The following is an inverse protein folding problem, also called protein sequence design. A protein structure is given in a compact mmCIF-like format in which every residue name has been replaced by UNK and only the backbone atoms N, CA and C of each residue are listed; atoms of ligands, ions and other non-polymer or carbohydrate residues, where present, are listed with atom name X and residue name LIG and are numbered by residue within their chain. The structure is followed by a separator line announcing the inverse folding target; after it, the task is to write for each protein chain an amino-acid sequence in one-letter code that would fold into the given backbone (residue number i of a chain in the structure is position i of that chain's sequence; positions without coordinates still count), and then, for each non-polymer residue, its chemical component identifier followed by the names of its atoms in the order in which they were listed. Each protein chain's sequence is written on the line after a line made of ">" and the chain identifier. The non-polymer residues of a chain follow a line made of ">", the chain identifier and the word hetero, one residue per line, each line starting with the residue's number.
data_IF_589710494575
#
_entry.id   IF_589710494575
#
_cell.length_a   1.000
_cell.length_b   1.000
_cell.length_c   1.000
_cell.angle_alpha   90.00
_cell.angle_beta   90.00
_cell.angle_gamma   90.00
#
_symmetry.space_group_name_H-M   'P 1'
#
loop_
_entity.id
_entity.type
_entity.pdbx_description
1 polymer ?
#
# COMPACT_ATOMS: atom_id res chain seq x y z
N UNK A 1 8.72 -9.75 -16.64
CA UNK A 1 7.49 -10.39 -15.68
C UNK A 1 8.64 -9.50 -14.50
N UNK A 2 8.98 -8.03 -13.72
CA UNK A 2 9.99 -7.55 -12.54
C UNK A 2 8.66 -7.74 -11.81
N UNK A 3 9.08 -8.42 -10.79
CA UNK A 3 9.00 -8.49 -9.54
C UNK A 3 9.85 -7.87 -8.56
N UNK A 4 9.14 -6.43 -8.28
CA UNK A 4 9.52 -6.22 -7.06
C UNK A 4 9.34 -6.73 -5.64
N UNK A 5 10.63 -7.07 -5.40
CA UNK A 5 10.91 -8.00 -4.13
C UNK A 5 10.70 -6.93 -3.04
N UNK A 6 9.27 -6.86 -2.35
CA UNK A 6 9.27 -6.11 -1.25
C UNK A 6 9.31 -7.38 -0.02
N UNK A 7 10.26 -6.93 0.47
CA UNK A 7 10.37 -8.20 1.94
C UNK A 7 8.96 -8.36 2.40
N UNK A 8 8.65 -9.32 2.77
CA UNK A 8 7.87 -9.98 3.31
C UNK A 8 7.46 -8.91 4.84
N UNK A 9 6.19 -8.19 4.85
CA UNK A 9 5.99 -7.23 5.96
C UNK A 9 5.26 -8.22 6.87
N UNK A 10 6.05 -8.05 7.90
CA UNK A 10 5.94 -8.82 9.12
C UNK A 10 4.95 -8.10 10.16
N UNK A 11 3.46 -8.34 10.56
CA UNK A 11 3.00 -7.78 11.02
C UNK A 11 2.85 -8.44 12.52
N UNK A 12 2.65 -7.94 13.37
CA UNK A 12 2.82 -8.49 15.04
C UNK A 12 1.77 -8.54 15.93
N UNK A 13 0.70 -8.87 16.56
CA UNK A 13 0.10 -8.77 17.86
C UNK A 13 0.13 -9.45 18.59
N UNK A 14 0.39 -7.98 19.63
CA UNK A 14 1.04 -8.49 21.41
C UNK A 14 2.16 -9.89 21.04
N UNK A 15 2.99 -9.66 20.03
CA UNK A 15 4.59 -10.18 20.34
C UNK A 15 4.07 -11.51 18.97
N UNK A 16 2.68 -11.79 18.93
CA UNK A 16 2.85 -13.26 17.60
C UNK A 16 2.88 -12.86 16.27
N UNK A 17 3.01 -13.52 15.13
CA UNK A 17 3.28 -13.23 14.18
C UNK A 17 1.56 -13.57 13.30
N UNK A 18 1.13 -12.21 13.27
CA UNK A 18 -0.07 -12.71 12.20
C UNK A 18 -0.51 -12.44 10.76
N UNK A 19 0.59 -12.55 10.10
CA UNK A 19 0.69 -12.05 8.47
C UNK A 19 -0.02 -12.78 8.17
N UNK A 20 -0.25 -13.77 7.71
CA UNK A 20 -1.27 -14.61 7.33
C UNK A 20 -2.30 -14.23 7.52
N UNK A 21 -3.00 -14.63 8.86
CA UNK A 21 -4.30 -14.22 9.44
C UNK A 21 -5.04 -12.96 9.39
N UNK A 22 -4.21 -11.98 9.25
CA UNK A 22 -4.65 -10.87 8.67
C UNK A 22 -5.24 -10.58 7.18
N UNK A 23 -4.98 -11.68 6.20
CA UNK A 23 -4.84 -11.61 4.67
C UNK A 23 -6.37 -12.71 4.46
N UNK A 24 -6.53 -13.54 5.81
CA UNK A 24 -7.67 -14.52 5.22
C UNK A 24 -8.74 -14.05 5.46
N UNK A 25 -9.84 -15.05 4.44
CA UNK A 25 -11.27 -14.18 4.15
C UNK A 25 -12.32 -13.68 5.14
N UNK A 26 -11.28 -14.54 6.40
CA UNK A 26 -12.79 -14.58 7.89
C UNK A 26 -12.72 -13.27 7.86
N UNK A 27 -10.98 -12.48 8.03
CA UNK A 27 -11.08 -11.01 8.29
C UNK A 27 -11.35 -10.16 7.64
N UNK A 28 -10.97 -10.44 6.32
CA UNK A 28 -11.70 -9.24 5.14
C UNK A 28 -13.15 -8.80 5.13
N UNK A 29 -13.96 -10.27 5.41
CA UNK A 29 -15.08 -10.04 5.63
C UNK A 29 -15.72 -9.02 7.08
N UNK A 30 -14.86 -9.03 7.90
CA UNK A 30 -15.05 -8.04 9.57
C UNK A 30 -14.30 -6.84 9.11
N UNK A 31 -12.98 -6.93 8.14
CA UNK A 31 -12.90 -5.48 8.17
C UNK A 31 -13.69 -3.98 8.19
N UNK A 32 -14.38 -4.28 7.06
CA UNK A 32 -15.38 -3.06 6.41
C UNK A 32 -16.26 -2.78 7.54
N UNK A 33 -16.83 -3.34 8.40
CA UNK A 33 -17.59 -3.02 9.59
C UNK A 33 -16.57 -2.48 10.08
N UNK A 34 -15.78 -3.05 10.79
CA UNK A 34 -15.24 -2.09 12.13
C UNK A 34 -14.34 -1.10 11.57
N UNK A 35 -13.83 -0.70 10.35
CA UNK A 35 -13.41 0.25 10.42
C UNK A 35 -13.81 0.98 9.70
N UNK A 36 -15.66 1.13 9.98
CA UNK A 36 -16.75 2.31 10.08
C UNK A 36 -16.86 2.59 11.44
N UNK A 37 -16.00 2.50 12.46
CA UNK A 37 -16.85 2.51 13.26
C UNK A 37 -15.57 4.24 14.00
N UNK A 38 -16.05 4.73 14.13
CA UNK A 38 -15.56 6.10 14.46
C UNK A 38 -14.52 6.18 15.45
N UNK A 39 -14.73 5.53 16.56
CA UNK A 39 -13.32 5.53 17.73
C UNK A 39 -12.29 4.71 17.45
N UNK A 40 -12.28 3.76 16.72
CA UNK A 40 -11.46 2.57 15.79
C UNK A 40 -10.77 3.95 14.78
N UNK A 41 -11.51 4.06 13.97
CA UNK A 41 -10.86 5.04 13.42
C UNK A 41 -9.94 6.39 13.71
N UNK A 42 -10.39 6.96 14.61
CA UNK A 42 -9.78 8.03 15.31
C UNK A 42 -8.54 7.72 16.43
N UNK A 43 -8.21 6.11 16.67
CA UNK A 43 -7.11 5.61 17.18
C UNK A 43 -5.88 5.53 15.93
N UNK A 44 -6.55 4.76 14.84
CA UNK A 44 -5.64 4.39 13.84
C UNK A 44 -5.37 5.59 13.10
N UNK A 45 -6.02 6.56 13.25
CA UNK A 45 -5.85 7.65 12.34
C UNK A 45 -4.38 8.40 13.04
N UNK A 46 -4.61 8.82 14.32
CA UNK A 46 -3.55 8.92 15.73
C UNK A 46 -2.19 8.33 15.25
N UNK A 47 -2.46 6.96 15.58
CA UNK A 47 -0.83 5.87 15.29
C UNK A 47 -0.35 5.96 14.01
N UNK A 48 -1.37 6.76 12.14
CA UNK A 48 -0.45 6.42 11.44
C UNK A 48 0.02 8.10 11.16
N UNK A 49 -0.48 9.13 12.05
CA UNK A 49 0.19 10.74 12.32
C UNK A 49 1.61 10.54 12.59
N UNK A 50 1.21 9.64 13.93
CA UNK A 50 2.58 9.61 14.91
C UNK A 50 4.31 9.29 13.88
N UNK A 51 3.24 8.08 13.31
CA UNK A 51 4.52 6.76 12.88
C UNK A 51 5.59 8.34 11.97
N UNK A 52 4.31 8.50 11.11
CA UNK A 52 4.90 9.93 9.99
C UNK A 52 5.79 10.59 10.48
N UNK A 53 5.20 11.16 11.53
CA UNK A 53 6.32 12.28 12.09
C UNK A 53 7.51 11.58 13.10
N UNK A 54 7.15 10.56 13.10
CA UNK A 54 8.68 10.08 13.67
C UNK A 54 9.67 9.59 12.37
N UNK A 55 9.00 9.26 11.58
CA UNK A 55 9.84 8.70 9.88
C UNK A 55 10.40 10.84 9.55
N UNK A 56 9.77 10.89 9.76
CA UNK A 56 10.55 12.60 9.13
C UNK A 56 11.48 13.05 10.22
N UNK A 57 11.20 13.11 11.75
CA UNK A 57 11.64 12.95 12.17
C UNK A 57 13.52 12.64 12.84
N UNK A 58 13.52 11.00 11.96
CA UNK A 58 14.42 10.60 11.96
C UNK A 58 15.56 10.76 10.92
N UNK A 59 14.67 11.69 9.24
CA UNK A 59 15.36 12.26 8.53
C UNK A 59 16.14 13.35 8.48
N UNK A 60 15.39 13.55 9.27
CA UNK A 60 16.21 15.40 9.65
C UNK A 60 17.28 15.01 10.87
N UNK A 61 18.42 14.71 10.89
CA UNK A 61 19.26 14.36 11.79
C UNK A 61 18.84 14.96 13.31
N UNK A 62 17.90 14.82 13.92
CA UNK A 62 18.02 15.00 15.46
C UNK A 62 18.56 14.01 16.11
N UNK A 63 19.40 13.90 16.80
CA UNK A 63 19.73 12.81 17.68
C UNK A 63 19.55 13.00 18.95
N UNK A 64 18.04 12.34 19.55
CA UNK A 64 17.80 12.22 21.03
C UNK A 64 18.88 11.50 21.04
N UNK A 65 19.67 11.42 22.16
CA UNK A 65 20.33 10.45 22.77
C UNK A 65 19.47 9.78 23.63
N UNK A 66 19.66 9.12 23.52
CA UNK A 66 18.34 7.84 24.71
C UNK A 66 17.75 6.71 24.02
N UNK A 67 18.52 5.45 23.80
CA UNK A 67 18.06 4.32 24.59
C UNK A 67 17.35 2.98 23.36
N UNK A 68 17.51 2.05 22.87
CA UNK A 68 17.13 0.77 22.44
C UNK A 68 16.00 0.70 21.06
N UNK A 69 16.74 0.12 20.41
CA UNK A 69 16.40 -0.91 19.07
C UNK A 69 14.61 -1.07 18.89
N UNK A 70 14.86 -0.80 17.39
CA UNK A 70 13.41 -1.50 16.70
C UNK A 70 14.07 -1.19 15.28
N UNK A 71 14.77 -2.31 15.21
CA UNK A 71 15.33 -2.01 13.90
C UNK A 71 13.97 -2.96 12.48
N UNK A 72 13.40 -1.83 12.07
CA UNK A 72 12.80 -2.51 10.77
C UNK A 72 13.99 -2.87 9.60
N UNK A 73 13.40 -4.43 8.62
CA UNK A 73 14.91 -5.00 8.08
C UNK A 73 14.56 -3.94 6.72
N UNK A 74 15.36 -3.08 6.43
CA UNK A 74 15.52 -2.36 5.11
C UNK A 74 16.24 -3.45 4.29
N UNK A 75 15.30 -3.84 3.62
CA UNK A 75 16.29 -4.89 2.29
C UNK A 75 15.48 -4.61 1.17
N UNK A 76 15.49 -4.08 0.30
CA UNK A 76 15.26 -3.98 -0.95
C UNK A 76 16.59 -4.33 -1.62
N UNK A 77 17.10 -5.92 -2.36
CA UNK A 77 18.05 -6.28 -2.82
C UNK A 77 17.30 -6.56 -3.87
N UNK A 78 17.96 -5.44 -5.10
CA UNK A 78 18.07 -5.70 -6.51
C UNK A 78 19.90 -6.08 -6.94
N UNK A 79 19.70 -7.39 -7.54
CA UNK A 79 20.84 -7.43 -8.54
C UNK A 79 21.97 -7.70 -7.55
N UNK A 80 22.51 -8.02 -6.27
CA UNK A 80 23.48 -8.77 -5.87
C UNK A 80 24.69 -7.43 -5.25
N UNK A 81 24.06 -6.37 -5.39
CA UNK A 81 25.34 -5.02 -4.52
C UNK A 81 24.22 -4.75 -3.35
N UNK A 82 24.55 -4.65 -2.03
CA UNK A 82 24.29 -4.09 -1.36
C UNK A 82 24.36 -2.49 -1.60
N UNK A 83 23.31 -1.70 -1.63
CA UNK A 83 23.27 -0.87 -1.85
C UNK A 83 23.01 0.44 -0.36
N UNK A 84 24.49 0.60 0.02
CA UNK A 84 24.90 1.24 1.27
C UNK A 84 23.79 2.18 1.25
N UNK A 85 23.25 1.93 2.78
CA UNK A 85 21.81 2.73 2.96
C UNK A 85 22.54 3.87 3.90
N UNK A 86 23.25 5.05 3.27
CA UNK A 86 23.61 6.24 3.60
C UNK A 86 23.41 7.25 2.77
N UNK A 87 22.51 8.13 3.41
CA UNK A 87 22.16 9.08 2.66
C UNK A 87 20.51 9.29 1.63
N UNK A 88 19.97 8.29 1.70
CA UNK A 88 18.81 8.68 1.63
C UNK A 88 17.56 9.81 2.24
N UNK A 89 17.70 11.03 2.04
CA UNK A 89 16.55 12.52 2.92
C UNK A 89 15.31 11.63 3.12
N UNK A 90 15.22 10.91 4.04
CA UNK A 90 14.41 10.13 4.72
C UNK A 90 12.95 10.95 4.41
N UNK A 91 12.12 10.09 3.67
CA UNK A 91 10.88 10.18 3.40
C UNK A 91 9.20 9.22 4.11
N UNK A 92 8.36 9.54 3.67
CA UNK A 92 7.25 8.47 4.16
C UNK A 92 6.00 8.10 2.27
N UNK A 93 6.18 6.72 1.93
CA UNK A 93 5.42 6.50 0.85
C UNK A 93 4.22 5.89 1.48
N UNK A 94 2.52 6.76 1.67
CA UNK A 94 1.95 5.84 2.35
C UNK A 94 0.73 5.79 1.47
N UNK A 95 -0.21 4.24 1.41
CA UNK A 95 -0.87 3.98 0.94
C UNK A 95 -2.50 4.27 1.53
N UNK A 96 -3.37 4.28 1.36
CA UNK A 96 -4.34 4.07 1.84
C UNK A 96 -5.87 4.33 0.89
N UNK A 97 -6.74 5.05 1.15
CA UNK A 97 -8.33 4.91 0.88
C UNK A 97 -8.09 6.95 1.09
N UNK A 98 -8.12 7.58 2.17
CA UNK A 98 -7.97 8.82 2.72
C UNK A 98 -6.82 9.49 3.13
N UNK A 99 -6.06 9.04 2.79
CA UNK A 99 -4.75 9.65 3.16
C UNK A 99 -4.27 10.97 2.56
N UNK A 100 -4.45 11.17 1.21
CA UNK A 100 -4.32 12.56 0.70
C UNK A 100 -5.36 13.83 1.20
N UNK A 101 -6.93 13.13 1.85
CA UNK A 101 -7.68 14.32 2.28
C UNK A 101 -8.09 14.38 3.59
N UNK A 102 -7.76 12.99 4.52
CA UNK A 102 -8.33 12.96 5.85
C UNK A 102 -7.03 13.34 6.58
N UNK A 103 -6.16 12.36 6.56
CA UNK A 103 -4.71 12.07 7.07
C UNK A 103 -3.59 12.62 6.64
N UNK A 104 -3.15 12.91 5.80
CA UNK A 104 -1.84 13.85 5.34
C UNK A 104 -2.81 14.94 4.36
N UNK A 105 -3.53 15.55 4.03
CA UNK A 105 -3.98 16.85 3.83
C UNK A 105 -2.70 17.71 3.10
N UNK A 106 -2.04 18.11 3.80
CA UNK A 106 -0.44 19.02 3.55
C UNK A 106 0.48 17.97 2.99
N UNK A 107 0.11 16.64 2.24
CA UNK A 107 0.93 15.68 2.02
C UNK A 107 1.63 16.59 0.88
N UNK A 108 3.09 16.45 0.29
CA UNK A 108 3.55 17.35 -0.69
C UNK A 108 3.44 16.87 -2.30
N UNK A 109 3.07 15.80 -2.34
CA UNK A 109 2.85 15.08 -3.07
C UNK A 109 2.08 13.71 -3.13
N UNK A 110 0.46 14.33 -3.53
CA UNK A 110 -0.74 12.95 -3.26
C UNK A 110 -0.84 12.15 -4.91
N UNK A 111 -1.06 11.24 -4.82
CA UNK A 111 -1.64 10.42 -6.19
C UNK A 111 -2.68 9.82 -5.88
N UNK A 112 -3.84 9.75 -7.10
CA UNK A 112 -4.79 8.88 -6.98
C UNK A 112 -4.73 8.02 -7.68
N UNK A 113 -4.75 6.62 -7.96
CA UNK A 113 -4.42 5.47 -8.72
C UNK A 113 -5.63 5.16 -9.16
N UNK A 114 -6.08 5.24 -10.45
CA UNK A 114 -7.56 4.80 -10.64
C UNK A 114 -7.11 3.48 -11.63
N UNK A 115 -8.45 2.51 -11.82
CA UNK A 115 -8.32 1.70 -12.85
C UNK A 115 -9.83 0.95 -13.03
N UNK A 116 -10.23 0.44 -14.18
CA UNK A 116 -11.16 -0.26 -14.45
C UNK A 116 -11.42 -1.42 -13.11
N UNK A 117 -12.75 -1.55 -12.80
CA UNK A 117 -12.95 -2.80 -12.41
C UNK A 117 -12.72 -4.05 -12.91
N UNK A 118 -12.51 -3.94 -13.70
CA UNK A 118 -12.30 -5.01 -14.51
C UNK A 118 -10.86 -5.69 -14.94
N UNK A 119 -10.07 -4.82 -14.76
CA UNK A 119 -8.71 -4.87 -14.89
C UNK A 119 -7.96 -4.96 -13.03
N UNK A 120 -8.65 -4.50 -12.46
CA UNK A 120 -8.36 -4.54 -10.54
C UNK A 120 -8.74 -6.45 -10.06
N UNK A 121 -9.99 -6.45 -10.92
CA UNK A 121 -10.48 -8.25 -10.71
C UNK A 121 -9.22 -9.19 -11.76
N UNK A 122 -8.99 -8.85 -12.81
CA UNK A 122 -8.12 -9.64 -13.63
C UNK A 122 -7.12 -9.66 -12.47
N UNK A 123 -6.13 -8.66 -12.11
CA UNK A 123 -5.09 -8.52 -11.17
C UNK A 123 -5.17 -9.30 -9.77
N UNK A 124 -6.53 -9.14 -9.67
CA UNK A 124 -6.95 -10.17 -8.12
C UNK A 124 -6.92 -11.55 -8.38
N UNK A 125 -7.66 -11.70 -9.16
CA UNK A 125 -7.45 -13.24 -9.74
C UNK A 125 -6.19 -14.27 -9.87
N UNK A 126 -5.63 -13.11 -10.87
CA UNK A 126 -3.98 -13.76 -10.77
C UNK A 126 -2.81 -13.76 -9.62
N UNK A 127 -3.77 -12.64 -8.56
CA UNK A 127 -2.88 -13.28 -7.48
C UNK A 127 -3.74 -14.16 -6.67
N UNK A 128 -4.75 -14.31 -6.40
CA UNK A 128 -5.08 -15.45 -5.55
C UNK A 128 -4.95 -16.78 -6.48
N UNK A 129 -4.90 -17.37 -8.00
CA UNK A 129 -4.58 -18.45 -8.37
C UNK A 129 -3.12 -18.83 -8.02
N UNK A 130 -2.52 -17.91 -8.15
CA UNK A 130 -0.87 -18.07 -8.08
C UNK A 130 -0.73 -18.40 -6.24
N UNK A 131 -1.77 -17.56 -5.67
CA UNK A 131 -1.08 -18.61 -4.05
C UNK A 131 -2.06 -19.77 -3.72
N UNK A 132 -2.81 -20.05 -4.64
CA UNK A 132 -3.44 -21.34 -4.53
C UNK A 132 -2.78 -22.47 -5.23
N UNK A 133 -2.16 -22.33 -6.35
CA UNK A 133 -0.49 -23.47 -7.30
C UNK A 133 0.14 -23.73 -6.19
N UNK A 134 0.36 -22.71 -4.81
CA UNK A 134 0.74 -23.39 -3.73
C UNK A 134 0.89 -24.05 -2.90
N UNK A 135 -0.70 -24.27 -2.94
CA UNK A 135 -1.46 -24.99 -1.47
C UNK A 135 -2.20 -26.41 -1.73
N UNK A 136 -2.27 -26.52 -3.34
CA UNK A 136 -2.81 -27.77 -3.56
C UNK A 136 -2.48 -29.23 -4.71
N UNK A 137 -1.94 -29.86 -3.79
CA UNK A 137 -1.95 -31.33 -4.21
C UNK A 137 -2.72 -32.02 -3.04
N UNK A 138 -4.76 -31.84 -3.10
CA UNK A 138 -5.38 -32.51 -2.35
C UNK A 138 -6.69 -32.07 -3.31
N UNK A 139 -7.74 -33.59 -3.24
CA UNK A 139 -8.68 -33.72 -3.84
C UNK A 139 -10.03 -33.03 -3.66
N UNK A 140 -9.83 -31.63 -3.65
CA UNK A 140 -10.82 -31.12 -3.32
C UNK A 140 -10.71 -29.62 -4.15
N UNK A 141 -11.47 -29.46 -5.49
CA UNK A 141 -11.42 -28.17 -6.36
C UNK A 141 -12.17 -27.40 -5.45
N UNK A 142 -10.96 -25.91 -5.46
CA UNK A 142 -11.62 -25.05 -4.96
C UNK A 142 -12.59 -24.41 -5.78
N UNK A 143 -13.16 -23.80 -5.66
CA UNK A 143 -14.41 -22.67 -6.45
C UNK A 143 -13.52 -21.21 -6.50
N UNK A 144 -12.96 -21.18 -7.25
CA UNK A 144 -12.55 -20.07 -7.97
C UNK A 144 -13.62 -19.09 -8.38
N UNK A 145 -13.66 -17.82 -7.44
CA UNK A 145 -14.36 -17.04 -7.99
C UNK A 145 -13.93 -16.45 -9.61
N UNK A 146 -15.17 -15.98 -10.48
CA UNK A 146 -14.95 -15.88 -11.59
C UNK A 146 -14.70 -14.24 -11.38
N UNK A 147 -13.89 -13.99 -12.35
CA UNK A 147 -13.45 -12.43 -12.81
C UNK A 147 -14.64 -11.43 -12.57
N UNK A 148 -15.61 -12.01 -13.39
CA UNK A 148 -16.90 -10.96 -13.14
C UNK A 148 -17.45 -10.70 -11.45
N UNK A 149 -17.53 -11.80 -10.82
CA UNK A 149 -17.53 -11.94 -9.51
C UNK A 149 -17.00 -11.22 -8.49
N UNK A 150 -15.81 -10.95 -8.73
CA UNK A 150 -14.63 -10.02 -8.49
C UNK A 150 -14.82 -8.89 -8.62
N UNK A 151 -15.26 -8.44 -9.68
CA UNK A 151 -15.07 -7.49 -10.12
C UNK A 151 -16.68 -6.14 -9.52
N UNK A 152 -18.24 -7.40 -9.73
CA UNK A 152 -18.89 -7.05 -8.83
C UNK A 152 -18.83 -6.53 -7.22
N UNK A 153 -17.85 -7.45 -6.46
CA UNK A 153 -17.39 -7.31 -5.09
C UNK A 153 -16.61 -6.02 -5.17
N UNK A 154 -15.54 -5.61 -5.94
CA UNK A 154 -14.73 -4.19 -5.92
C UNK A 154 -15.93 -2.90 -6.33
N UNK A 155 -16.60 -3.04 -7.25
CA UNK A 155 -17.49 -2.31 -7.46
C UNK A 155 -18.28 -1.61 -6.22
N UNK A 156 -19.20 -3.00 -5.87
CA UNK A 156 -19.94 -2.90 -4.27
C UNK A 156 -18.74 -2.69 -3.19
N UNK A 157 -17.73 -2.69 -2.97
CA UNK A 157 -17.07 -2.13 -2.05
C UNK A 157 -16.47 -0.86 -2.40
N UNK A 158 -16.14 -0.52 -3.55
CA UNK A 158 -15.94 0.73 -4.14
C UNK A 158 -17.28 2.06 -3.53
N UNK A 159 -18.82 1.59 -4.16
CA UNK A 159 -19.98 2.03 -3.52
C UNK A 159 -20.03 2.83 -2.46
N UNK A 160 -19.45 1.51 -1.53
CA UNK A 160 -19.52 1.45 0.09
C UNK A 160 -18.45 2.43 0.59
N UNK A 161 -17.73 2.54 -0.04
CA UNK A 161 -16.34 3.06 0.44
C UNK A 161 -16.75 5.26 0.05
N UNK A 162 -17.34 4.91 -1.25
CA UNK A 162 -17.63 7.10 -1.79
C UNK A 162 -18.82 7.09 -0.71
N UNK A 163 -19.83 6.33 -0.34
CA UNK A 163 -20.96 6.71 0.50
C UNK A 163 -20.94 6.37 1.99
N UNK A 164 -19.75 6.41 2.40
CA UNK A 164 -19.11 6.20 3.73
C UNK A 164 -19.59 7.39 4.50
N UNK A 165 -20.09 7.29 5.48
CA UNK A 165 -20.11 8.41 6.74
C UNK A 165 -19.03 8.99 7.27
N UNK A 166 -17.94 8.24 7.45
CA UNK A 166 -16.68 8.90 8.10
C UNK A 166 -15.90 8.30 6.86
N UNK A 167 -15.09 9.97 6.69
CA UNK A 167 -13.66 9.59 6.00
C UNK A 167 -14.71 8.79 4.33
N UNK A 168 -15.33 9.34 3.86
CA UNK A 168 -15.53 9.28 2.15
C UNK A 168 -14.19 8.88 1.25
N UNK A 169 -14.53 7.91 0.50
CA UNK A 169 -13.29 8.15 -0.48
C UNK A 169 -13.55 9.18 -1.66
N UNK A 170 -12.34 10.10 -1.67
CA UNK A 170 -12.47 11.43 -1.81
C UNK A 170 -11.33 11.70 -2.62
N UNK A 171 -11.27 12.40 -3.93
CA UNK A 171 -10.00 12.33 -4.58
C UNK A 171 -9.50 13.85 -4.14
N UNK A 172 -7.83 14.26 -3.26
CA UNK A 172 -8.26 15.60 -2.77
C UNK A 172 -7.90 16.51 -4.52
N UNK A 173 -8.28 17.82 -3.96
CA UNK A 173 -8.19 18.68 -4.93
C UNK A 173 -6.96 18.79 -5.70
N UNK A 174 -5.61 18.58 -5.41
CA UNK A 174 -4.19 18.41 -5.28
C UNK A 174 -3.74 17.21 -6.24
N UNK A 175 -4.75 16.35 -5.83
CA UNK A 175 -4.04 14.84 -6.06
C UNK A 175 -3.61 14.88 -7.98
N UNK A 176 -3.01 14.29 -7.96
CA UNK A 176 -2.65 13.56 -9.55
C UNK A 176 -3.54 12.15 -9.90
N UNK A 177 -4.23 12.44 -10.75
CA UNK A 177 -4.63 10.85 -10.98
C UNK A 177 -4.17 10.49 -12.45
N UNK A 178 -3.81 8.90 -12.28
CA UNK A 178 -3.04 8.29 -12.69
C UNK A 178 -4.17 6.85 -12.59
N UNK A 179 -4.78 6.42 -14.36
CA UNK A 179 -5.43 5.12 -14.85
C UNK A 179 -4.31 4.85 -14.95
N UNK A 180 -3.85 3.23 -14.07
CA UNK A 180 -3.34 2.11 -14.76
C UNK A 180 -4.20 1.23 -14.98
N UNK A 181 -5.50 1.07 -16.23
CA UNK A 181 -6.12 0.25 -16.47
C UNK A 181 -5.10 -0.48 -17.75
N UNK A 182 -4.87 0.14 -18.48
CA UNK A 182 -4.00 -0.88 -19.83
C UNK A 182 -2.01 -0.21 -19.32
N UNK A 183 -2.29 0.10 -17.95
CA UNK A 183 -0.40 0.10 -17.42
C UNK A 183 0.33 -1.34 -17.61
N UNK A 184 1.63 -2.26 -17.44
CA UNK A 184 2.03 -2.86 -16.97
C UNK A 184 2.73 -2.34 -15.42
N UNK A 185 3.16 -2.91 -14.96
CA UNK A 185 3.60 -3.04 -13.47
C UNK A 185 5.11 -1.65 -13.68
N UNK A 186 5.46 -2.12 -14.78
CA UNK A 186 7.01 -0.89 -14.64
C UNK A 186 6.69 0.47 -15.20
N UNK A 187 5.52 -0.11 -16.35
CA UNK A 187 5.03 1.71 -16.92
C UNK A 187 4.43 1.87 -15.74
N UNK A 188 3.74 1.32 -14.46
CA UNK A 188 3.12 1.98 -13.77
C UNK A 188 4.41 2.78 -12.31
N UNK A 189 4.85 2.14 -11.97
CA UNK A 189 6.84 2.31 -11.63
C UNK A 189 7.28 3.26 -12.28
N UNK A 190 7.40 3.62 -12.95
CA UNK A 190 7.62 4.86 -13.78
C UNK A 190 7.16 6.05 -13.62
N UNK A 191 5.76 5.63 -14.03
CA UNK A 191 4.66 6.65 -14.26
C UNK A 191 5.20 7.78 -12.56
N UNK A 192 4.87 7.31 -11.73
CA UNK A 192 4.47 7.32 -10.35
C UNK A 192 5.91 8.09 -9.64
N UNK A 193 7.59 7.48 -10.03
CA UNK A 193 8.75 7.76 -10.11
C UNK A 193 8.73 9.16 -10.29
N UNK A 194 8.51 9.31 -11.45
CA UNK A 194 9.08 10.47 -13.15
C UNK A 194 7.93 11.72 -12.49
N UNK A 195 6.89 11.27 -12.05
CA UNK A 195 6.37 12.18 -11.22
C UNK A 195 6.97 12.72 -9.71
N UNK A 196 6.92 12.04 -9.01
CA UNK A 196 7.32 12.25 -7.72
C UNK A 196 9.01 13.41 -7.87
N UNK A 197 9.55 13.01 -8.79
CA UNK A 197 11.15 13.45 -9.43
C UNK A 197 10.48 14.90 -9.33
N UNK A 198 9.43 15.09 -10.67
CA UNK A 198 9.03 16.58 -11.16
C UNK A 198 8.60 17.32 -9.81
N UNK A 199 7.95 16.55 -8.86
CA UNK A 199 7.13 17.59 -8.12
C UNK A 199 7.70 17.72 -6.42
N UNK A 200 9.25 17.20 -6.74
CA UNK A 200 9.72 16.89 -5.03
C UNK A 200 11.17 17.27 -5.27
N UNK A 201 11.28 17.49 -6.99
CA UNK A 201 12.75 17.96 -7.50
C UNK A 201 13.89 17.02 -7.10
N UNK A 202 13.64 15.96 -6.88
CA UNK A 202 14.33 14.54 -6.55
C UNK A 202 15.64 14.39 -7.96
N UNK A 203 16.65 14.34 -8.20
CA UNK A 203 17.77 14.29 -8.90
C UNK A 203 16.96 13.11 -9.93
N UNK A 204 16.95 12.99 -11.44
CA UNK A 204 17.53 11.87 -12.39
C UNK A 204 18.69 10.75 -11.93
N UNK A 205 17.91 9.53 -10.70
CA UNK A 205 19.20 8.92 -10.58
C UNK A 205 19.19 7.68 -11.79
N UNK A 206 18.87 7.31 -12.03
CA UNK A 206 18.14 6.55 -13.47
C UNK A 206 17.95 7.32 -14.98
N UNK A 207 19.31 7.51 -15.63
CA UNK A 207 18.68 7.16 -16.89
C UNK A 207 19.99 6.12 -17.47
N UNK A 208 19.46 5.40 -18.41
CA UNK A 208 19.72 3.91 -18.83
C UNK A 208 19.10 2.75 -17.93
N UNK A 209 17.89 2.70 -19.04
CA UNK A 209 17.69 1.52 -19.57
C UNK A 209 16.77 1.47 -20.87
#
# INVERSE_FOLDING_TARGET
>A
MGRLCVPDVQVLMNGEDVSREIRSPEVNRHVAKIASDGQVRKVVLDIQRSLAAAAKAKSTGCQTKGTAANSIPSGVVMDGREAEADSVPGGVVMDGRDIGTTVFPQAELKIYLDASAMARAIRRWDELNSQLKETETGANQPVYPSVEDIARELEERDYADINRTHSPLRIAKDAVVIDNTNMTFEQQVYSITDLARERLGLERKYDDI
#
